data_IF_011356435693
#
_entry.id   IF_011356435693
#
_cell.length_a   1.000
_cell.length_b   1.000
_cell.length_c   1.000
_cell.angle_alpha   90.00
_cell.angle_beta   90.00
_cell.angle_gamma   90.00
#
_symmetry.space_group_name_H-M   'P 1'
#
loop_
_entity.id
_entity.type
_entity.pdbx_description
1 polymer ?
#
# COMPACT_ATOMS: atom_id res chain seq x y z
N UNK A 1 -8.47 -30.11 18.80
CA UNK A 1 -10.02 -31.09 18.11
C UNK A 1 -10.00 -30.94 16.83
N UNK A 2 -10.15 -32.04 16.00
CA UNK A 2 -10.58 -32.16 14.89
C UNK A 2 -11.74 -32.63 13.69
N UNK A 3 -12.41 -31.57 13.04
CA UNK A 3 -13.86 -32.15 12.59
C UNK A 3 -14.44 -30.88 11.68
N UNK A 4 -15.66 -31.01 11.62
CA UNK A 4 -16.70 -29.66 10.95
C UNK A 4 -17.20 -29.57 12.55
N UNK A 5 -17.83 -27.91 11.67
CA UNK A 5 -19.26 -27.54 12.68
C UNK A 5 -20.18 -27.84 12.38
N UNK A 6 -20.91 -28.51 13.28
CA UNK A 6 -22.38 -29.13 12.95
C UNK A 6 -23.22 -28.17 12.20
N UNK A 7 -24.33 -28.92 11.91
CA UNK A 7 -25.48 -27.38 11.68
C UNK A 7 -26.57 -27.50 12.80
N UNK A 8 -26.86 -28.22 13.29
CA UNK A 8 -26.95 -28.40 14.29
C UNK A 8 -26.66 -27.44 15.71
N UNK A 9 -25.77 -26.76 15.61
CA UNK A 9 -25.19 -26.20 16.31
C UNK A 9 -25.86 -24.21 16.70
N UNK A 10 -26.71 -24.27 15.79
CA UNK A 10 -27.96 -23.17 15.56
C UNK A 10 -29.17 -23.49 16.97
N UNK A 11 -29.23 -24.65 17.61
CA UNK A 11 -30.26 -25.05 18.39
C UNK A 11 -29.57 -24.55 19.96
N UNK A 12 -28.49 -24.05 19.66
CA UNK A 12 -27.97 -23.25 20.94
C UNK A 12 -28.29 -22.18 21.12
N UNK A 13 -29.98 -21.73 21.19
CA UNK A 13 -30.21 -20.03 21.01
C UNK A 13 -29.52 -19.49 22.41
N UNK A 14 -29.10 -19.87 23.72
CA UNK A 14 -28.43 -19.29 24.28
C UNK A 14 -27.22 -19.19 24.64
N UNK A 15 -26.69 -19.75 23.70
CA UNK A 15 -25.09 -19.34 23.51
C UNK A 15 -24.65 -18.13 23.43
N UNK A 16 -24.14 -17.53 24.68
CA UNK A 16 -23.34 -16.29 24.07
C UNK A 16 -22.05 -15.91 23.76
N UNK A 17 -21.61 -16.93 23.86
CA UNK A 17 -19.93 -16.79 23.61
C UNK A 17 -19.05 -17.96 23.41
N UNK A 18 -18.57 -18.20 22.01
CA UNK A 18 -18.14 -19.01 20.96
C UNK A 18 -16.61 -18.75 20.95
N UNK A 19 -15.80 -19.89 21.27
CA UNK A 19 -14.16 -19.54 21.06
C UNK A 19 -13.99 -20.90 20.67
N UNK A 20 -13.67 -20.97 19.29
CA UNK A 20 -13.00 -22.28 18.55
C UNK A 20 -11.70 -22.19 17.89
N UNK A 21 -11.06 -21.20 18.42
CA UNK A 21 -9.70 -20.13 17.91
C UNK A 21 -8.55 -22.06 18.06
N UNK A 22 -7.11 -21.36 17.45
CA UNK A 22 -6.47 -22.58 17.45
C UNK A 22 -7.03 -24.36 17.41
N UNK A 23 -7.56 -24.29 16.48
CA UNK A 23 -8.07 -25.89 16.44
C UNK A 23 -7.91 -26.04 15.14
N UNK A 24 -8.27 -27.68 14.46
CA UNK A 24 -8.16 -28.13 13.30
C UNK A 24 -9.51 -28.19 12.45
N UNK A 25 -10.71 -27.45 13.22
CA UNK A 25 -11.60 -27.59 12.29
C UNK A 25 -11.78 -27.09 10.89
N UNK A 26 -12.24 -27.74 9.99
CA UNK A 26 -12.36 -27.77 8.60
C UNK A 26 -13.53 -27.75 7.59
N UNK A 27 -13.64 -27.26 6.91
CA UNK A 27 -14.80 -27.52 6.04
C UNK A 27 -15.66 -25.25 6.16
N UNK A 28 -17.17 -25.22 5.80
CA UNK A 28 -18.01 -24.22 5.71
C UNK A 28 -17.82 -23.37 7.05
N UNK A 29 -18.54 -22.31 6.92
CA UNK A 29 -19.29 -21.86 8.17
C UNK A 29 -20.77 -22.35 7.80
N UNK A 30 -21.51 -23.01 8.27
CA UNK A 30 -23.35 -23.50 8.25
C UNK A 30 -23.95 -21.86 8.65
N UNK A 31 -24.58 -21.44 7.66
CA UNK A 31 -25.61 -20.41 7.04
C UNK A 31 -26.82 -20.23 8.31
N UNK A 32 -27.21 -21.66 9.19
CA UNK A 32 -27.69 -21.70 10.02
C UNK A 32 -26.96 -20.70 11.48
N UNK A 33 -25.90 -20.26 11.58
CA UNK A 33 -25.43 -19.67 12.55
C UNK A 33 -26.39 -18.09 12.29
N UNK A 34 -26.29 -17.68 11.33
CA UNK A 34 -27.03 -16.50 11.01
C UNK A 34 -28.68 -16.13 11.99
N UNK A 35 -28.79 -17.31 12.81
CA UNK A 35 -29.92 -17.55 13.68
C UNK A 35 -29.95 -17.40 15.03
N UNK A 36 -28.54 -17.56 15.37
CA UNK A 36 -28.20 -17.35 17.07
C UNK A 36 -28.03 -15.69 17.26
N UNK A 37 -29.05 -15.37 17.71
CA UNK A 37 -29.23 -14.21 18.02
C UNK A 37 -28.86 -13.92 19.60
N UNK A 38 -28.45 -14.64 20.57
CA UNK A 38 -27.80 -14.55 21.90
C UNK A 38 -26.12 -15.04 21.67
N UNK A 39 -25.81 -14.53 20.88
CA UNK A 39 -23.98 -15.08 20.64
C UNK A 39 -23.69 -13.53 20.42
N UNK A 40 -22.59 -12.65 21.51
CA UNK A 40 -21.87 -12.02 21.70
C UNK A 40 -20.71 -11.85 21.38
N UNK A 41 -19.60 -13.20 21.51
CA UNK A 41 -18.46 -13.31 21.60
C UNK A 41 -18.42 -13.84 20.30
N UNK A 42 -17.37 -14.13 19.51
CA UNK A 42 -17.42 -15.18 18.61
C UNK A 42 -15.60 -15.45 18.02
N UNK A 43 -14.89 -16.31 18.15
CA UNK A 43 -13.30 -16.43 17.65
C UNK A 43 -12.82 -17.80 16.86
N UNK A 44 -13.12 -17.89 15.48
CA UNK A 44 -12.87 -19.38 15.15
C UNK A 44 -11.39 -19.08 14.44
N UNK A 45 -10.35 -18.24 14.95
CA UNK A 45 -9.08 -17.89 14.61
C UNK A 45 -7.93 -19.22 14.85
N UNK A 46 -6.91 -19.30 13.35
CA UNK A 46 -5.93 -20.08 13.60
C UNK A 46 -7.15 -21.81 13.26
N UNK A 47 -7.89 -21.91 12.51
CA UNK A 47 -8.69 -23.07 11.65
C UNK A 47 -7.95 -23.26 10.61
N UNK A 48 -8.64 -24.31 10.10
CA UNK A 48 -8.64 -24.40 8.18
C UNK A 48 -10.07 -24.11 7.85
N UNK A 49 -10.88 -23.42 8.06
CA UNK A 49 -12.60 -23.61 7.67
C UNK A 49 -11.76 -22.68 6.06
N UNK A 50 -13.01 -22.74 5.64
CA UNK A 50 -13.39 -22.89 4.02
C UNK A 50 -14.86 -22.62 3.94
N UNK A 51 -14.31 -21.03 2.40
CA UNK A 51 -15.75 -21.07 1.87
C UNK A 51 -16.05 -19.58 2.58
N UNK A 52 -17.22 -19.12 1.72
CA UNK A 52 -18.01 -17.78 1.94
C UNK A 52 -18.13 -17.52 3.96
N UNK A 53 -17.61 -16.55 4.13
CA UNK A 53 -18.18 -16.25 5.88
C UNK A 53 -19.81 -15.80 5.39
N UNK A 54 -20.72 -16.10 6.16
CA UNK A 54 -22.22 -16.04 6.02
C UNK A 54 -21.87 -14.35 6.83
N UNK A 55 -22.55 -13.98 6.10
CA UNK A 55 -22.26 -11.90 6.36
C UNK A 55 -24.38 -11.94 6.54
N UNK A 56 -24.69 -12.59 7.10
CA UNK A 56 -26.26 -12.84 7.37
C UNK A 56 -27.09 -13.00 8.69
N UNK A 57 -27.61 -12.10 9.15
CA UNK A 57 -28.61 -12.21 10.27
C UNK A 57 -27.44 -11.57 11.41
N UNK A 58 -27.61 -12.31 12.44
CA UNK A 58 -26.84 -11.79 13.61
C UNK A 58 -25.26 -11.89 13.23
N UNK A 59 -24.96 -13.12 12.25
CA UNK A 59 -23.03 -12.77 11.91
C UNK A 59 -22.83 -11.96 11.64
N UNK A 60 -23.33 -10.66 10.94
CA UNK A 60 -23.02 -9.51 10.23
C UNK A 60 -22.70 -8.64 11.48
N UNK A 61 -22.76 -8.86 12.65
CA UNK A 61 -22.66 -8.23 13.90
C UNK A 61 -20.73 -8.76 13.86
N UNK A 62 -20.49 -9.47 13.51
CA UNK A 62 -18.87 -10.34 13.84
C UNK A 62 -18.15 -9.80 12.75
N UNK A 63 -17.79 -8.20 12.55
CA UNK A 63 -17.44 -7.56 11.89
C UNK A 63 -15.27 -7.60 11.57
N UNK A 64 -15.46 -8.09 13.58
CA UNK A 64 -14.04 -8.16 13.70
C UNK A 64 -13.33 -8.90 12.46
N UNK A 65 -12.42 -9.06 11.59
CA UNK A 65 -11.42 -9.62 10.91
C UNK A 65 -10.58 -10.41 11.48
N UNK A 66 -10.42 -10.14 12.39
CA UNK A 66 -9.16 -11.10 13.56
C UNK A 66 -10.15 -12.52 13.95
N UNK A 67 -11.21 -12.23 14.04
CA UNK A 67 -12.23 -13.54 14.59
C UNK A 67 -11.79 -15.00 13.67
N UNK A 68 -11.47 -14.25 12.00
CA UNK A 68 -11.33 -15.11 11.07
C UNK A 68 -10.10 -15.43 10.83
N UNK A 69 -8.95 -14.98 11.51
CA UNK A 69 -7.79 -14.95 10.58
C UNK A 69 -7.12 -15.99 11.22
N UNK A 70 -6.15 -16.30 10.01
CA UNK A 70 -5.45 -18.18 9.61
C UNK A 70 -6.12 -19.18 9.52
N UNK A 71 -7.29 -18.73 9.06
CA UNK A 71 -8.00 -19.64 7.91
C UNK A 71 -8.09 -19.01 6.74
N UNK A 72 -6.80 -20.15 6.02
CA UNK A 72 -6.24 -19.73 4.34
C UNK A 72 -7.65 -19.61 3.66
N UNK A 73 -8.53 -20.51 3.34
CA UNK A 73 -9.68 -20.47 2.60
C UNK A 73 -10.73 -20.05 2.80
N UNK A 74 -11.31 -19.29 4.01
CA UNK A 74 -12.22 -18.08 4.15
C UNK A 74 -12.20 -16.91 3.01
N UNK A 75 -13.27 -16.81 2.61
CA UNK A 75 -13.60 -15.87 1.77
C UNK A 75 -14.82 -14.99 2.46
N UNK A 76 -14.93 -13.32 1.87
CA UNK A 76 -16.17 -12.76 1.88
C UNK A 76 -15.83 -11.74 3.20
N UNK A 77 -16.96 -10.50 3.50
CA UNK A 77 -16.99 -9.92 4.81
C UNK A 77 -16.88 -10.39 5.98
N UNK A 78 -15.79 -10.15 6.74
CA UNK A 78 -15.03 -9.01 6.82
C UNK A 78 -13.82 -9.10 6.24
N UNK A 79 -13.17 -10.03 5.64
CA UNK A 79 -11.68 -10.72 5.35
C UNK A 79 -11.85 -9.79 3.71
N UNK A 80 -10.92 -9.29 3.52
CA UNK A 80 -10.51 -8.62 2.26
C UNK A 80 -10.48 -9.39 0.82
N UNK A 81 -10.63 -10.98 1.11
CA UNK A 81 -10.47 -11.82 -0.26
C UNK A 81 -12.24 -12.38 -0.36
N UNK A 82 -11.91 -11.74 -2.18
CA UNK A 82 -13.67 -12.27 -2.36
C UNK A 82 -13.25 -13.84 -2.64
N UNK A 83 -14.80 -14.15 -2.49
CA UNK A 83 -14.98 -15.27 -2.68
C UNK A 83 -14.85 -15.51 -4.19
N UNK A 84 -14.01 -16.34 -4.68
CA UNK A 84 -14.21 -17.08 -6.49
C UNK A 84 -15.39 -17.45 -6.88
N UNK A 85 -15.88 -16.90 -7.31
CA UNK A 85 -17.40 -17.82 -8.11
C UNK A 85 -16.86 -19.07 -9.46
N UNK A 86 -17.20 -19.81 -9.09
CA UNK A 86 -16.70 -20.66 -10.26
C UNK A 86 -17.40 -20.33 -11.66
N UNK A 87 -17.09 -19.18 -12.38
CA UNK A 87 -17.37 -18.38 -13.99
C UNK A 87 -16.14 -17.51 -13.85
N UNK A 88 -14.83 -17.35 -14.42
CA UNK A 88 -14.73 -16.73 -15.73
C UNK A 88 -13.00 -17.43 -15.35
N UNK A 89 -13.01 -18.12 -16.31
CA UNK A 89 -11.81 -18.19 -16.77
C UNK A 89 -11.82 -17.25 -18.05
N UNK A 90 -10.63 -16.70 -17.67
CA UNK A 90 -10.32 -15.76 -19.34
C UNK A 90 -10.65 -14.40 -18.69
N UNK A 91 -9.83 -13.79 -17.45
CA UNK A 91 -9.39 -12.26 -17.16
C UNK A 91 -8.01 -12.80 -15.82
N UNK A 92 -6.91 -12.81 -16.34
CA UNK A 92 -5.47 -12.64 -15.29
C UNK A 92 -6.16 -11.57 -14.36
N UNK A 93 -6.73 -11.84 -13.15
CA UNK A 93 -6.97 -10.64 -12.43
C UNK A 93 -5.66 -10.86 -11.14
N UNK A 94 -4.74 -10.72 -11.34
CA UNK A 94 -3.45 -10.41 -10.92
C UNK A 94 -3.84 -8.85 -9.65
N UNK A 95 -4.43 -8.97 -9.96
CA UNK A 95 -4.69 -7.22 -8.05
C UNK A 95 -5.62 -7.98 -7.61
N UNK A 96 -5.31 -8.50 -6.76
CA UNK A 96 -5.18 -8.83 -5.07
C UNK A 96 -4.42 -7.45 -4.53
N UNK A 97 -4.45 -6.62 -5.00
CA UNK A 97 -4.24 -5.07 -4.25
C UNK A 97 -5.59 -4.54 -3.37
N UNK A 98 -5.25 -4.88 -2.22
CA UNK A 98 -6.03 -3.77 -1.21
C UNK A 98 -6.05 -2.33 -1.46
N UNK A 99 -6.80 -1.68 -1.80
CA UNK A 99 -7.14 -0.24 -2.68
C UNK A 99 -7.14 0.38 -1.67
N UNK A 100 -6.32 0.19 -0.45
CA UNK A 100 -6.10 1.50 0.54
C UNK A 100 -4.94 2.48 0.67
N UNK A 101 -3.83 1.69 -0.52
CA UNK A 101 -2.27 1.63 -0.60
C UNK A 101 -2.04 2.70 -2.10
N UNK A 102 -2.92 2.59 -2.79
CA UNK A 102 -2.55 2.83 -4.20
C UNK A 102 -2.44 4.65 -3.98
N UNK A 103 -3.38 4.60 -3.64
CA UNK A 103 -3.88 6.80 -2.86
C UNK A 103 -2.00 7.34 -2.73
N UNK A 104 -1.66 6.48 -2.18
CA UNK A 104 -0.16 6.82 -0.99
C UNK A 104 0.62 6.62 -2.56
N UNK A 105 1.08 6.20 -2.89
CA UNK A 105 1.65 5.77 -4.51
C UNK A 105 1.58 7.17 -5.41
N UNK A 106 0.46 7.38 -6.02
CA UNK A 106 0.17 8.46 -6.25
C UNK A 106 0.16 9.94 -5.59
N UNK A 107 0.19 10.01 -4.71
CA UNK A 107 0.45 11.41 -4.11
C UNK A 107 1.75 11.40 -4.09
N UNK A 108 2.56 9.98 -3.57
CA UNK A 108 4.15 10.34 -3.38
C UNK A 108 4.78 11.00 -4.81
N UNK A 109 4.47 10.25 -5.83
CA UNK A 109 5.09 10.32 -7.44
C UNK A 109 4.79 11.73 -7.45
N UNK A 110 3.65 12.40 -7.48
CA UNK A 110 3.63 13.79 -8.18
C UNK A 110 4.30 14.90 -6.90
N UNK A 111 4.50 14.43 -5.79
CA UNK A 111 4.91 15.22 -5.32
C UNK A 111 6.55 15.39 -5.16
N UNK A 112 7.16 13.94 -5.32
CA UNK A 112 8.65 14.17 -5.79
C UNK A 112 8.62 15.09 -6.81
N UNK A 113 8.04 14.94 -7.90
CA UNK A 113 8.27 15.94 -9.06
C UNK A 113 8.49 17.46 -9.44
N UNK A 114 7.13 17.42 -8.71
CA UNK A 114 7.56 19.34 -8.29
C UNK A 114 8.69 20.08 -7.38
N UNK A 115 8.77 19.13 -6.69
CA UNK A 115 9.86 19.28 -5.29
C UNK A 115 11.29 19.29 -5.88
N UNK A 116 11.60 18.24 -6.42
CA UNK A 116 12.70 17.84 -7.38
C UNK A 116 13.25 19.40 -8.77
N UNK A 117 12.34 18.69 -9.41
CA UNK A 117 12.11 19.35 -10.69
C UNK A 117 12.18 20.86 -10.57
N UNK A 118 11.72 21.40 -9.59
CA UNK A 118 12.09 22.68 -9.30
C UNK A 118 13.04 23.56 -8.83
N UNK A 119 13.68 22.94 -7.63
CA UNK A 119 14.74 22.66 -7.04
C UNK A 119 16.20 22.70 -8.21
N UNK A 120 16.15 21.76 -9.14
CA UNK A 120 17.39 21.08 -10.00
C UNK A 120 16.93 22.74 -11.10
N UNK A 121 15.81 22.83 -11.48
CA UNK A 121 15.85 24.42 -12.42
C UNK A 121 16.59 25.45 -12.00
N UNK A 122 16.10 25.93 -10.85
CA UNK A 122 17.25 27.15 -9.96
C UNK A 122 18.90 26.76 -9.84
N UNK A 123 19.34 25.89 -9.74
CA UNK A 123 20.14 25.57 -9.67
C UNK A 123 20.89 25.45 -11.10
N UNK A 124 20.03 25.12 -12.32
CA UNK A 124 20.65 24.91 -13.54
C UNK A 124 21.05 27.05 -13.99
N UNK A 125 19.89 27.67 -13.88
CA UNK A 125 20.00 28.82 -13.92
C UNK A 125 21.09 29.85 -13.05
N UNK A 126 21.23 29.56 -12.26
CA UNK A 126 22.36 30.00 -11.59
C UNK A 126 23.87 29.26 -11.37
N UNK A 127 23.66 28.04 -12.29
CA UNK A 127 25.41 27.78 -12.65
C UNK A 127 25.38 28.09 -14.21
N UNK A 128 24.33 28.71 -15.01
CA UNK A 128 24.80 29.33 -16.17
C UNK A 128 25.30 30.39 -16.12
N UNK A 129 24.61 31.21 -15.07
CA UNK A 129 25.20 32.92 -14.96
C UNK A 129 26.42 32.85 -14.18
N UNK A 130 26.95 31.88 -13.68
CA UNK A 130 28.00 32.01 -12.71
C UNK A 130 29.24 31.91 -13.90
N UNK A 131 28.90 30.71 -14.91
CA UNK A 131 29.96 30.29 -15.47
C UNK A 131 30.10 31.16 -16.90
N UNK A 132 28.94 32.67 -17.11
CA UNK A 132 28.59 33.14 -18.06
C UNK A 132 29.55 34.35 -17.58
N UNK A 133 29.33 34.68 -16.49
CA UNK A 133 30.07 35.70 -15.76
C UNK A 133 31.84 35.37 -16.15
N UNK A 134 31.94 34.26 -15.55
CA UNK A 134 33.84 34.04 -15.30
C UNK A 134 34.17 34.26 -16.89
N UNK A 135 33.40 33.83 -17.94
CA UNK A 135 33.85 33.94 -19.45
C UNK A 135 34.22 34.89 -20.04
N UNK A 136 33.25 35.94 -19.36
CA UNK A 136 33.12 37.97 -19.60
C UNK A 136 34.13 38.38 -18.74
N UNK A 137 34.79 38.04 -17.37
CA UNK A 137 35.82 38.75 -16.88
C UNK A 137 37.36 37.98 -17.39
N UNK A 138 37.22 36.35 -17.66
CA UNK A 138 38.90 36.30 -18.55
C UNK A 138 38.74 36.94 -20.03
N UNK A 139 37.86 37.31 -20.88
CA UNK A 139 38.11 37.98 -22.22
C UNK A 139 38.50 39.46 -21.85
N UNK A 140 37.69 39.78 -20.62
CA UNK A 140 37.84 41.52 -20.23
C UNK A 140 39.53 41.20 -19.90
N UNK A 141 40.23 40.57 -18.92
CA UNK A 141 41.11 40.55 -18.90
C UNK A 141 42.50 40.24 -19.76
N UNK A 142 42.35 39.48 -20.61
CA UNK A 142 43.14 39.32 -21.68
C UNK A 142 42.98 40.58 -22.50
N UNK A 143 42.07 41.22 -22.84
CA UNK A 143 42.03 42.56 -23.36
C UNK A 143 42.82 43.48 -22.84
N UNK A 144 42.35 43.30 -21.46
CA UNK A 144 43.45 44.58 -20.40
C UNK A 144 45.06 44.36 -20.79
N UNK A 145 45.27 43.58 -20.53
CA UNK A 145 46.86 42.52 -20.56
C UNK A 145 47.16 43.30 -21.68
N UNK A 146 46.76 42.88 -23.02
CA UNK A 146 46.98 43.11 -24.41
C UNK A 146 47.16 44.70 -24.68
N UNK A 147 46.33 45.29 -24.27
CA UNK A 147 46.39 46.69 -23.74
C UNK A 147 47.40 47.33 -23.48
N UNK A 148 47.33 46.60 -21.84
CA UNK A 148 48.70 47.59 -20.79
C UNK A 148 50.12 46.97 -21.75
N UNK A 149 50.38 45.73 -22.21
CA UNK A 149 51.58 45.13 -23.08
C UNK A 149 52.27 46.04 -24.31
N UNK A 150 50.65 46.89 -24.52
CA UNK A 150 51.06 48.05 -25.76
C UNK A 150 50.99 49.26 -25.44
N UNK A 151 50.84 49.58 -24.56
CA UNK A 151 50.87 51.18 -23.50
C UNK A 151 52.54 51.18 -22.97
N UNK A 152 52.91 49.99 -22.33
CA UNK A 152 54.19 49.77 -22.14
C UNK A 152 54.82 48.74 -23.09
N UNK A 153 55.17 49.24 -23.64
CA UNK A 153 56.54 48.42 -24.65
C UNK A 153 57.91 48.39 -23.59
N UNK A 154 58.36 47.11 -23.16
CA UNK A 154 59.32 47.13 -22.08
C UNK A 154 60.34 47.95 -22.07
N UNK A 155 60.54 48.83 -21.22
CA UNK A 155 61.95 49.81 -21.58
C UNK A 155 62.75 48.50 -20.98
N UNK A 156 63.57 48.07 -22.25
CA UNK A 156 64.70 47.45 -22.00
C UNK A 156 65.53 48.39 -21.17
N UNK A 157 66.02 48.40 -20.08
CA UNK A 157 67.26 48.77 -19.64
C UNK A 157 68.06 47.42 -19.37
N UNK A 158 69.31 47.81 -20.04
CA UNK A 158 70.59 47.40 -19.85
C UNK A 158 71.29 46.29 -18.85
#
# INVERSE_FOLDING_TARGET
>A
MIGKIPQEINQLQELESMDLSNNLFSGGIPLSMSSMNSLDALNWSYNNLSGPIPFAGHMSTFDDASTYYGNENLCGPPLPKKCDSPISNNVGDLRTGSPEVWQFWISAGLGFGIGFGGWYSVLTIKKKWNNAILKIMDFTVEILITRLQHLFPKRNRL
#
